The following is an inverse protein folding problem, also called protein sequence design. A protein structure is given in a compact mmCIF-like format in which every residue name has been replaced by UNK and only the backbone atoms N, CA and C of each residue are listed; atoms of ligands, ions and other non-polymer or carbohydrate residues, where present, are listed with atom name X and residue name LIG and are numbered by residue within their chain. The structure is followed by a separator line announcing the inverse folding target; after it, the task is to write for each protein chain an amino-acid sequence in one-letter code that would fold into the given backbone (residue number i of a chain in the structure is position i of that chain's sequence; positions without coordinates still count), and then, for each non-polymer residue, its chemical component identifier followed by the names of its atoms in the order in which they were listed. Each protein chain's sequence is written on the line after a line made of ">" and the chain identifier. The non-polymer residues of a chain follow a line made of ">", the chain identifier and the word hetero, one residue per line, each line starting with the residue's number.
data_IF_421152562684
#
_entry.id   IF_421152562684
#
_cell.length_a   1.000
_cell.length_b   1.000
_cell.length_c   1.000
_cell.angle_alpha   90.00
_cell.angle_beta   90.00
_cell.angle_gamma   90.00
#
_symmetry.space_group_name_H-M   'P 1'
#
loop_
_entity.id
_entity.type
_entity.pdbx_description
1 polymer ?
#
# COMPACT_ATOMS: atom_id res chain seq x y z
N UNK A 1 15.13 11.67 -10.22
CA UNK A 1 14.84 11.43 -10.82
C UNK A 1 14.72 10.48 -11.91
N UNK A 2 13.99 9.33 -12.32
CA UNK A 2 14.10 8.15 -12.78
C UNK A 2 12.62 8.19 -13.44
N UNK A 3 13.05 7.52 -14.98
CA UNK A 3 12.07 7.57 -15.63
C UNK A 3 12.68 6.24 -16.89
N UNK A 4 11.32 5.55 -17.49
CA UNK A 4 11.37 4.72 -18.27
C UNK A 4 12.50 3.15 -17.83
N UNK A 5 11.82 2.73 -16.72
CA UNK A 5 13.06 1.59 -16.31
C UNK A 5 12.38 0.27 -15.99
N UNK A 6 12.97 -0.67 -16.66
CA UNK A 6 12.47 -1.89 -16.20
C UNK A 6 13.26 -2.67 -15.45
N UNK A 7 12.83 -3.16 -14.21
CA UNK A 7 13.60 -3.99 -13.42
C UNK A 7 13.32 -5.32 -13.49
N UNK A 8 13.95 -6.74 -14.09
CA UNK A 8 13.55 -7.82 -13.44
C UNK A 8 14.00 -8.76 -12.80
N UNK A 9 13.67 -9.72 -12.25
CA UNK A 9 14.63 -10.94 -11.64
C UNK A 9 15.05 -10.45 -10.55
N UNK A 10 15.17 -9.38 -9.29
CA UNK A 10 16.20 -9.14 -8.86
C UNK A 10 15.88 -10.01 -7.32
N UNK A 11 16.81 -10.51 -6.87
CA UNK A 11 17.01 -11.09 -5.98
C UNK A 11 17.55 -10.46 -4.93
N UNK A 12 17.81 -8.92 -4.60
CA UNK A 12 18.10 -8.00 -3.89
C UNK A 12 17.37 -8.05 -2.47
N UNK A 13 17.57 -7.10 -1.61
CA UNK A 13 16.30 -6.36 -0.68
C UNK A 13 15.39 -5.77 -1.54
N UNK A 14 15.62 -5.00 -1.90
CA UNK A 14 14.91 -3.97 -2.99
C UNK A 14 15.29 -3.84 -4.01
N UNK A 15 13.83 -3.68 -5.12
CA UNK A 15 14.44 -3.54 -6.07
C UNK A 15 15.18 -1.77 -6.60
N UNK A 16 13.88 -0.86 -5.71
CA UNK A 16 14.70 0.52 -5.54
C UNK A 16 14.23 0.98 -4.13
N UNK A 17 15.31 1.46 -3.25
CA UNK A 17 15.00 1.95 -1.94
C UNK A 17 14.90 4.11 -2.44
N UNK A 18 14.35 3.95 -1.41
CA UNK A 18 14.33 5.58 -1.93
C UNK A 18 14.17 6.15 -0.24
N UNK A 19 15.68 7.05 0.32
CA UNK A 19 15.66 7.29 1.39
C UNK A 19 15.96 8.89 1.76
N UNK A 20 15.31 9.14 2.21
CA UNK A 20 15.33 10.62 3.06
C UNK A 20 15.67 11.32 1.61
N UNK A 21 15.19 11.55 0.47
CA UNK A 21 15.19 12.09 -0.89
C UNK A 21 14.05 12.38 -1.10
N UNK A 22 14.00 13.94 -1.71
CA UNK A 22 12.71 14.21 -2.77
C UNK A 22 12.93 13.45 -3.95
N UNK A 23 11.71 12.75 -4.55
CA UNK A 23 12.11 12.04 -5.58
C UNK A 23 11.11 11.85 -6.44
N UNK A 24 11.17 11.71 -7.75
CA UNK A 24 10.20 11.78 -8.97
C UNK A 24 10.25 10.61 -9.87
N UNK A 25 9.56 9.50 -9.67
CA UNK A 25 9.66 8.44 -10.89
C UNK A 25 8.45 8.43 -11.87
N UNK A 26 8.85 7.82 -12.47
CA UNK A 26 7.51 7.44 -13.69
C UNK A 26 8.05 6.91 -14.96
N UNK A 27 7.15 5.69 -15.01
CA UNK A 27 7.25 4.65 -16.45
C UNK A 27 8.04 3.61 -15.82
N UNK A 28 7.85 3.00 -14.64
CA UNK A 28 8.78 1.50 -13.97
C UNK A 28 7.41 0.45 -14.18
N UNK A 29 8.30 -0.10 -14.41
CA UNK A 29 8.07 -1.91 -14.62
C UNK A 29 8.95 -2.79 -13.63
N UNK A 30 8.31 -3.52 -12.56
CA UNK A 30 9.17 -4.53 -11.95
C UNK A 30 8.38 -5.95 -12.34
N UNK A 31 9.09 -6.63 -12.35
CA UNK A 31 8.55 -8.11 -12.63
C UNK A 31 10.04 -9.05 -11.85
N UNK A 32 9.32 -10.67 -11.02
CA UNK A 32 9.73 -10.94 -10.29
C UNK A 32 10.71 -10.75 -9.43
N UNK A 33 10.32 -9.96 -8.50
CA UNK A 33 11.11 -9.26 -7.41
C UNK A 33 11.35 -10.25 -6.02
N UNK A 34 12.30 -10.24 -5.37
CA UNK A 34 12.13 -10.90 -4.44
C UNK A 34 11.91 -10.54 -2.51
N UNK A 35 11.90 -8.72 -2.97
CA UNK A 35 11.55 -8.60 -1.72
C UNK A 35 10.85 -7.19 -1.73
N UNK A 36 10.52 -5.97 -1.99
CA UNK A 36 10.02 -5.12 -2.09
C UNK A 36 10.28 -4.25 -3.64
N UNK A 37 9.19 -4.01 -4.78
CA UNK A 37 9.80 -3.63 -5.47
C UNK A 37 9.73 -1.96 -5.68
N UNK A 38 9.31 -0.69 -4.75
CA UNK A 38 9.50 0.01 -4.23
C UNK A 38 9.54 0.31 -2.68
N UNK A 39 10.60 0.56 -2.24
CA UNK A 39 10.73 0.93 -0.74
C UNK A 39 10.77 2.63 -0.42
N UNK A 40 9.84 3.33 -0.04
CA UNK A 40 10.21 5.01 0.06
C UNK A 40 10.39 5.17 1.42
N UNK A 41 11.43 5.44 2.27
CA UNK A 41 11.95 5.83 3.75
C UNK A 41 12.02 7.24 3.70
N UNK A 42 11.15 8.15 4.95
CA UNK A 42 11.44 9.58 4.98
C UNK A 42 11.23 10.35 3.78
N UNK A 43 11.27 10.27 3.17
CA UNK A 43 11.57 11.57 2.06
C UNK A 43 9.74 11.42 1.45
N UNK A 44 10.27 12.23 -0.33
CA UNK A 44 8.77 12.89 -0.61
C UNK A 44 9.06 12.45 -2.14
N UNK A 45 7.86 11.33 -2.33
CA UNK A 45 7.95 10.75 -3.84
C UNK A 45 6.77 11.63 -4.35
N UNK A 46 6.97 12.15 -6.05
CA UNK A 46 5.78 11.91 -7.04
C UNK A 46 5.52 10.79 -8.07
N UNK A 47 4.71 10.09 -8.01
CA UNK A 47 4.81 8.64 -9.27
C UNK A 47 4.03 8.79 -9.96
N UNK A 48 4.43 8.30 -11.46
CA UNK A 48 3.13 8.22 -12.06
C UNK A 48 3.54 6.51 -13.19
N UNK A 49 2.64 5.73 -13.19
CA UNK A 49 2.77 4.88 -14.06
C UNK A 49 3.73 3.87 -13.60
N UNK A 50 3.41 3.12 -12.56
CA UNK A 50 4.10 1.81 -11.46
C UNK A 50 3.32 0.88 -11.62
N UNK A 51 4.20 -0.21 -12.61
CA UNK A 51 3.64 -1.97 -12.66
C UNK A 51 4.43 -2.69 -12.06
N UNK A 52 3.89 -3.55 -11.02
CA UNK A 52 4.49 -4.92 -10.19
C UNK A 52 3.46 -5.94 -10.69
N UNK A 53 4.75 -6.98 -10.86
CA UNK A 53 4.27 -8.21 -11.48
C UNK A 53 5.24 -9.14 -10.81
N UNK A 54 4.32 -10.33 -9.83
CA UNK A 54 5.00 -11.59 -9.09
C UNK A 54 6.15 -10.64 -8.35
N UNK A 55 5.68 -9.56 -7.37
CA UNK A 55 6.42 -9.61 -6.10
C UNK A 55 6.54 -10.67 -4.90
N UNK A 56 7.42 -10.63 -4.18
CA UNK A 56 7.50 -11.13 -2.91
C UNK A 56 7.20 -10.74 -1.95
N UNK A 57 7.62 -9.92 -1.72
CA UNK A 57 7.05 -8.74 -0.51
C UNK A 57 5.71 -7.71 -1.24
N UNK A 58 5.96 -6.77 -0.74
CA UNK A 58 5.07 -5.45 -0.99
C UNK A 58 5.32 -4.96 -2.92
N UNK A 59 4.43 -4.40 -3.03
CA UNK A 59 5.04 -3.91 -4.69
C UNK A 59 5.37 -2.31 -4.20
N UNK A 60 4.39 -1.76 -3.02
CA UNK A 60 5.60 -0.21 -2.49
C UNK A 60 4.91 -0.09 -1.06
N UNK A 61 6.26 -0.23 -0.76
CA UNK A 61 6.36 0.16 1.15
C UNK A 61 6.51 1.41 1.17
N UNK A 62 5.77 2.15 2.04
CA UNK A 62 5.89 3.59 2.22
C UNK A 62 5.85 4.15 4.04
N UNK A 63 7.07 4.05 4.61
CA UNK A 63 7.80 4.65 5.93
C UNK A 63 7.75 5.99 6.05
N UNK A 64 7.01 6.58 6.85
CA UNK A 64 7.50 8.07 7.45
C UNK A 64 7.51 8.76 5.98
N UNK A 65 6.59 9.01 4.95
CA UNK A 65 7.23 9.50 4.14
C UNK A 65 5.79 10.33 3.39
N UNK A 66 5.93 11.36 2.65
CA UNK A 66 4.97 11.84 1.39
C UNK A 66 5.06 10.85 0.40
N UNK A 67 3.93 10.91 -0.22
CA UNK A 67 3.57 9.87 -1.68
C UNK A 67 2.98 10.55 -2.20
N UNK A 68 3.09 11.11 -3.26
CA UNK A 68 1.53 11.54 -4.28
C UNK A 68 1.97 10.75 -5.75
N UNK A 69 0.63 9.86 -6.29
CA UNK A 69 1.08 8.63 -7.26
C UNK A 69 -0.28 8.61 -8.01
N UNK A 70 0.00 7.93 -8.87
CA UNK A 70 -1.35 8.01 -9.91
C UNK A 70 -0.83 7.11 -10.91
N UNK A 71 -1.71 6.00 -11.75
CA UNK A 71 -1.76 4.58 -12.32
C UNK A 71 -0.61 3.98 -11.78
N UNK A 72 -1.35 2.80 -10.62
CA UNK A 72 -0.39 2.18 -10.26
C UNK A 72 -1.13 0.60 -10.59
N UNK A 73 -0.41 -0.46 -10.86
CA UNK A 73 -0.73 -1.76 -10.81
C UNK A 73 -0.23 -2.58 -10.28
N UNK A 74 -0.84 -3.58 -9.56
CA UNK A 74 -0.01 -4.71 -8.51
C UNK A 74 -0.78 -5.80 -9.02
N UNK A 75 0.02 -6.68 -9.36
CA UNK A 75 -0.49 -8.06 -9.43
C UNK A 75 0.50 -9.30 -8.94
N UNK A 76 0.27 -10.38 -8.56
CA UNK A 76 0.53 -11.25 -7.94
C UNK A 76 1.55 -10.87 -6.83
N UNK A 77 1.41 -10.03 -5.64
CA UNK A 77 2.28 -9.39 -4.86
C UNK A 77 1.84 -10.36 -3.14
N UNK A 78 3.03 -11.23 -3.28
CA UNK A 78 2.72 -11.65 -2.26
C UNK A 78 2.72 -11.94 -0.81
N UNK A 79 2.83 -10.39 -0.58
CA UNK A 79 2.37 -9.43 0.80
C UNK A 79 1.64 -9.05 0.30
N UNK A 80 1.92 -7.66 -0.46
CA UNK A 80 0.68 -5.98 -0.20
C UNK A 80 0.98 -5.12 -1.85
N UNK A 81 -0.29 -5.16 -2.13
CA UNK A 81 -0.65 -4.16 -3.18
C UNK A 81 0.49 -3.03 -2.96
N UNK A 82 0.06 -1.94 -1.58
CA UNK A 82 0.39 -0.87 -1.14
C UNK A 82 0.23 -0.90 0.54
N UNK A 83 1.62 -0.64 1.07
CA UNK A 83 2.22 -0.54 2.32
C UNK A 83 2.69 0.59 2.53
N UNK A 84 1.59 1.18 3.90
CA UNK A 84 1.33 2.54 4.45
C UNK A 84 1.63 2.63 5.66
N UNK A 85 2.72 3.27 6.42
CA UNK A 85 3.00 2.95 7.57
C UNK A 85 3.96 3.93 8.69
N UNK A 86 3.86 4.21 9.28
CA UNK A 86 4.95 5.37 10.18
C UNK A 86 4.42 6.42 10.31
N UNK A 87 3.09 7.36 10.22
CA UNK A 87 3.11 8.16 10.15
C UNK A 87 3.08 9.33 8.47
N UNK A 88 3.02 8.19 7.70
CA UNK A 88 3.37 8.69 6.05
C UNK A 88 1.83 9.53 6.10
N UNK A 89 1.85 10.04 4.40
CA UNK A 89 0.59 11.02 4.07
C UNK A 89 0.58 10.56 2.58
N UNK A 90 -0.46 9.73 2.24
CA UNK A 90 -0.46 9.23 0.94
C UNK A 90 -1.75 9.67 0.21
N UNK A 91 -1.71 10.27 -1.05
CA UNK A 91 -2.40 9.98 -2.23
C UNK A 91 -2.49 9.90 -3.21
N UNK A 92 -3.52 8.58 -4.01
CA UNK A 92 -2.58 7.87 -4.96
C UNK A 92 -4.12 7.97 -5.42
N UNK A 93 -3.99 7.91 -7.16
CA UNK A 93 -5.42 7.84 -8.04
C UNK A 93 -5.27 6.70 -9.13
N UNK A 94 -6.28 5.90 -9.58
CA UNK A 94 -6.04 4.92 -10.70
C UNK A 94 -5.31 4.15 -9.91
N UNK A 95 -5.65 3.25 -9.41
CA UNK A 95 -4.77 2.29 -8.93
C UNK A 95 -5.92 0.52 -9.28
N UNK A 96 -5.31 -0.62 -9.79
CA UNK A 96 -5.70 -1.48 -10.08
C UNK A 96 -4.74 -2.51 -9.22
N UNK A 97 -5.54 -3.50 -8.26
CA UNK A 97 -4.76 -4.46 -7.25
C UNK A 97 -5.51 -5.60 -7.48
N UNK A 98 -4.62 -6.59 -7.96
CA UNK A 98 -5.24 -7.98 -8.23
C UNK A 98 -3.81 -9.26 -7.66
N UNK A 99 -5.28 -10.15 -7.06
CA UNK A 99 -4.62 -11.23 -6.87
C UNK A 99 -3.26 -11.33 -5.95
N UNK A 100 -3.72 -9.97 -5.04
CA UNK A 100 -2.42 -10.11 -4.03
C UNK A 100 -2.87 -10.75 -2.58
N UNK A 101 -1.88 -10.75 -1.53
CA UNK A 101 -2.47 -11.52 -0.03
C UNK A 101 -3.26 -10.31 0.76
N UNK A 102 -2.28 -8.53 0.48
CA UNK A 102 -3.07 -7.74 0.68
C UNK A 102 -3.06 -6.43 -0.05
N UNK A 103 -4.67 -6.12 -0.26
CA UNK A 103 -4.12 -4.99 -1.73
C UNK A 103 -3.93 -3.72 -0.79
N UNK A 104 -4.32 -3.14 -0.26
CA UNK A 104 -4.29 -1.92 0.47
C UNK A 104 -3.86 -1.98 2.18
N UNK A 105 -2.54 -2.35 2.73
CA UNK A 105 -2.62 -1.69 4.10
C UNK A 105 -2.09 -0.26 4.72
N UNK A 106 -3.01 0.11 5.24
CA UNK A 106 -2.81 1.47 6.33
C UNK A 106 -2.75 1.44 7.66
N UNK A 107 -1.90 1.44 8.13
CA UNK A 107 -0.98 1.11 9.49
C UNK A 107 0.22 2.45 10.08
N UNK A 108 0.30 2.65 12.09
CA UNK A 108 0.80 3.26 12.41
C UNK A 108 0.68 4.27 12.10
N UNK A 109 -0.23 5.17 12.43
CA UNK A 109 0.04 6.81 11.85
C UNK A 109 -0.54 7.62 11.12
N UNK A 110 -0.93 7.18 10.15
CA UNK A 110 -0.45 6.73 8.74
C UNK A 110 -2.01 7.93 8.42
N UNK A 111 -1.80 8.39 6.90
CA UNK A 111 -3.20 8.71 6.55
C UNK A 111 -2.87 8.77 4.75
N UNK A 112 -4.14 7.91 4.32
CA UNK A 112 -4.11 7.54 2.85
C UNK A 112 -5.34 8.34 2.47
N UNK A 113 -5.39 8.92 1.16
CA UNK A 113 -6.40 9.48 0.36
C UNK A 113 -6.38 8.67 -1.14
N UNK A 114 -7.26 7.54 -0.88
CA UNK A 114 -6.92 6.44 -2.38
C UNK A 114 -8.04 6.70 -2.93
N UNK A 115 -8.63 6.99 -4.30
CA UNK A 115 -9.49 7.71 -5.21
C UNK A 115 -8.97 6.84 -6.50
N UNK A 116 -10.46 6.04 -7.45
CA UNK A 116 -10.42 5.19 -8.61
C UNK A 116 -9.82 3.47 -8.20
N UNK A 117 -9.67 3.29 -7.30
CA UNK A 117 -9.29 1.42 -6.74
C UNK A 117 -10.40 0.59 -7.64
N UNK A 118 -9.61 -0.28 -8.12
CA UNK A 118 -10.15 -1.34 -8.69
C UNK A 118 -9.58 -3.02 -8.13
N UNK A 119 -10.17 -3.24 -7.57
CA UNK A 119 -9.63 -4.93 -6.43
C UNK A 119 -10.33 -5.73 -7.44
N UNK A 120 -9.49 -7.14 -7.48
CA UNK A 120 -9.95 -8.59 -7.98
C UNK A 120 -9.17 -9.20 -7.20
N UNK A 121 -10.15 -10.37 -6.48
CA UNK A 121 -8.93 -11.88 -6.80
C UNK A 121 -8.23 -11.38 -5.23
N UNK A 122 -7.98 -10.38 -4.22
CA UNK A 122 -7.17 -10.22 -3.52
C UNK A 122 -7.39 -11.25 -1.62
N UNK A 123 -6.69 -11.64 -1.21
CA UNK A 123 -7.33 -12.21 -0.16
C UNK A 123 -7.85 -11.48 0.98
N UNK A 124 -6.89 -10.38 1.35
CA UNK A 124 -7.88 -9.18 1.83
C UNK A 124 -7.94 -8.09 1.12
N UNK A 125 -8.90 -7.45 0.89
CA UNK A 125 -8.90 -5.97 0.20
C UNK A 125 -8.08 -4.86 1.22
N UNK A 126 -8.56 -4.66 2.11
CA UNK A 126 -8.48 -3.02 3.20
C UNK A 126 -7.50 -4.34 4.62
N UNK A 127 -6.46 -3.47 4.73
CA UNK A 127 -5.99 -4.08 6.24
C UNK A 127 -5.51 -2.61 6.99
N UNK A 128 -6.39 -2.37 7.90
CA UNK A 128 -6.32 -0.50 8.77
C UNK A 128 -5.94 -0.85 10.44
N UNK A 129 -5.03 -0.48 10.61
CA UNK A 129 -4.55 -1.40 11.98
C UNK A 129 -3.29 -0.42 12.44
N UNK A 130 -2.45 -1.03 13.56
CA UNK A 130 -1.44 0.30 14.21
C UNK A 130 -0.66 -1.97 14.52
N UNK A 131 0.57 -1.46 13.84
CA UNK A 131 1.49 -2.74 14.30
C UNK A 131 2.07 -2.12 15.33
N UNK A 132 2.90 -1.01 15.14
CA UNK A 132 3.90 -0.38 16.35
C UNK A 132 3.13 0.24 17.08
N UNK A 133 3.28 0.23 18.23
CA UNK A 133 2.61 0.89 19.77
C UNK A 133 2.05 2.31 20.05
N UNK A 134 3.75 2.64 19.67
CA UNK A 134 3.86 3.93 19.69
C UNK A 134 3.32 5.07 18.77
N UNK A 135 2.60 4.39 17.70
CA UNK A 135 1.99 4.92 16.78
C UNK A 135 0.54 5.28 16.75
N UNK A 136 0.22 6.20 16.99
CA UNK A 136 -1.23 6.45 16.67
C UNK A 136 -2.21 5.60 15.60
N UNK A 137 -3.75 5.79 15.81
CA UNK A 137 -4.50 5.33 14.84
C UNK A 137 -4.81 5.63 13.13
N UNK A 138 -4.08 4.85 12.13
CA UNK A 138 -4.34 4.91 11.13
C UNK A 138 -5.87 5.51 10.51
N UNK A 139 -5.93 6.42 9.75
CA UNK A 139 -6.79 7.17 8.49
C UNK A 139 -6.84 6.44 6.83
N UNK A 140 -7.97 6.36 6.64
CA UNK A 140 -8.04 5.89 5.18
C UNK A 140 -9.21 6.77 4.56
N UNK A 141 -9.12 7.28 3.74
CA UNK A 141 -10.42 7.68 2.76
C UNK A 141 -10.28 7.26 1.07
N UNK A 142 -10.94 6.15 0.64
CA UNK A 142 -11.34 5.43 -0.43
C UNK A 142 -12.51 6.18 -1.54
N UNK A 143 -11.98 6.93 -2.37
CA UNK A 143 -13.24 7.81 -3.51
C UNK A 143 -13.54 6.97 -4.23
N UNK A 144 -14.43 6.35 -4.66
CA UNK A 144 -14.79 5.34 -6.14
C UNK A 144 -14.38 4.32 -6.30
N UNK A 145 -14.52 3.19 -5.63
CA UNK A 145 -14.28 1.76 -5.50
C UNK A 145 -14.80 0.80 -6.05
N UNK A 146 -14.19 0.38 -7.00
CA UNK A 146 -15.01 -0.84 -7.58
C UNK A 146 -14.65 -2.45 -6.99
N UNK A 147 -15.52 -3.49 -6.53
CA UNK A 147 -15.24 -4.74 -6.34
C UNK A 147 -14.60 -4.95 -5.11
N UNK A 148 -14.71 -3.77 -3.89
CA UNK A 148 -14.57 -3.88 -2.60
C UNK A 148 -15.68 -5.03 -1.92
N UNK A 149 -14.61 -6.05 -1.10
CA UNK A 149 -15.73 -7.07 -0.64
C UNK A 149 -15.70 -6.98 1.24
N UNK A 150 -16.57 -6.06 1.87
CA UNK A 150 -16.53 -5.97 3.44
C UNK A 150 -16.27 -7.04 4.24
N UNK A 151 -16.05 -8.45 3.79
CA UNK A 151 -15.79 -9.27 4.40
C UNK A 151 -13.96 -9.41 4.36
N UNK A 152 -13.75 -9.18 3.33
CA UNK A 152 -12.14 -9.10 3.30
C UNK A 152 -11.30 -7.37 4.00
N UNK A 153 -12.28 -6.84 4.61
CA UNK A 153 -11.47 -6.15 5.20
C UNK A 153 -11.17 -6.00 7.24
N UNK A 154 -10.17 -5.87 7.41
CA UNK A 154 -9.69 -6.03 8.43
C UNK A 154 -9.31 -4.51 9.04
N UNK A 155 -10.16 -4.45 9.67
CA UNK A 155 -10.49 -3.25 10.86
C UNK A 155 -10.41 -3.33 12.13
N UNK A 156 -9.09 -2.65 12.65
CA UNK A 156 -9.23 -1.68 13.87
C UNK A 156 -9.75 -1.18 14.46
N UNK A 157 -10.23 -1.61 15.74
CA UNK A 157 -10.78 -0.22 16.62
C UNK A 157 -10.28 1.31 16.28
N UNK A 158 -10.97 1.85 16.71
CA UNK A 158 -10.65 3.17 16.82
C UNK A 158 -10.01 3.63 15.68
N UNK A 159 -9.50 3.19 14.52
CA UNK A 159 -9.35 3.69 13.33
C UNK A 159 -10.69 4.26 12.27
N UNK A 160 -9.96 5.47 11.23
CA UNK A 160 -10.99 6.09 10.50
C UNK A 160 -10.74 5.69 8.89
N UNK A 161 -12.47 4.67 8.88
CA UNK A 161 -12.13 4.09 7.47
C UNK A 161 -13.02 5.06 6.90
N UNK A 162 -13.34 5.62 5.86
CA UNK A 162 -14.39 6.20 5.11
C UNK A 162 -14.15 5.89 3.31
N UNK A 163 -15.58 5.21 3.06
CA UNK A 163 -15.72 5.16 1.86
C UNK A 163 -16.60 5.49 1.03
N UNK A 164 -16.54 6.95 -0.22
CA UNK A 164 -17.79 7.22 -0.66
C UNK A 164 -18.39 8.05 0.63
N UNK A 165 -18.02 8.92 1.51
CA UNK A 165 -18.50 10.03 2.43
C UNK A 165 -19.28 8.80 3.53
N UNK A 166 -19.12 7.41 3.53
CA UNK A 166 -19.61 6.65 4.72
C UNK A 166 -18.63 6.50 5.64
N UNK A 167 -18.98 6.07 7.12
CA UNK A 167 -18.00 6.12 7.36
C UNK A 167 -18.11 4.90 8.20
N UNK A 168 -17.07 3.80 8.46
CA UNK A 168 -16.91 2.85 8.79
C UNK A 168 -16.30 2.23 10.08
N UNK A 169 -16.60 1.63 11.24
CA UNK A 169 -16.16 1.31 12.23
C UNK A 169 -15.84 0.13 12.70
N UNK A 170 -14.40 -0.06 12.91
CA UNK A 170 -13.57 -0.95 13.37
C UNK A 170 -14.20 -1.90 14.29
N UNK A 171 -13.46 -3.15 14.38
CA UNK A 171 -14.22 -4.23 15.37
C UNK A 171 -13.07 -5.16 15.86
N UNK A 172 -12.21 -5.21 15.29
CA UNK A 172 -11.18 -5.74 15.15
C UNK A 172 -10.11 -5.40 16.66
N UNK A 173 -9.00 -5.99 17.18
CA UNK A 173 -8.14 -5.89 18.00
C UNK A 173 -6.71 -5.67 16.85
N UNK A 174 -5.97 -5.05 17.37
CA UNK A 174 -4.37 -4.36 16.31
C UNK A 174 -4.23 -5.87 16.63
N UNK A 175 -3.99 -6.52 17.78
CA UNK A 175 -2.69 -8.00 17.34
C UNK A 175 -3.43 -9.23 16.83
N UNK A 176 -4.82 -8.94 16.68
CA UNK A 176 -5.79 -10.08 15.89
C UNK A 176 -4.90 -9.98 14.99
N UNK A 177 -5.31 -8.80 14.03
CA UNK A 177 -5.07 -8.49 12.67
C UNK A 177 -3.88 -8.96 12.34
N UNK A 178 -2.44 -8.50 13.63
CA UNK A 178 -1.19 -8.40 13.17
C UNK A 178 -1.29 -10.21 13.19
N UNK A 179 -1.95 -10.91 13.97
CA UNK A 179 -1.39 -12.29 13.53
C UNK A 179 -1.96 -13.19 12.41
N UNK A 180 -2.90 -12.55 12.02
CA UNK A 180 -3.75 -12.88 10.63
C UNK A 180 -2.43 -12.54 9.81
N UNK A 181 -1.98 -11.40 9.75
CA UNK A 181 -0.68 -10.74 8.56
C UNK A 181 0.48 -11.68 8.14
N UNK A 182 1.14 -11.54 9.57
CA UNK A 182 2.53 -11.91 10.03
C UNK A 182 2.74 -13.11 10.84
N UNK A 183 1.95 -14.18 9.68
CA UNK A 183 2.36 -15.78 10.34
C UNK A 183 3.80 -15.76 10.02
#
# INVERSE_FOLDING_TARGET
>A
KLNNIVIKNSNNEDAINIINSKSEISNIYFENIKADALDVDFGELNFSNINCLKINNDCIDISGASVNGKNLVSKNSLDKGISVGENSNVKIQNINIVNNNIALAVKDGSSADIRNLTLKENKYDIALFTKKKEFSKPKLVLTNINNLDEKRILQSKNTTLIINDNSFAGSMEDDYINSLIYK
#
